data_IF_110902937640
#
_entry.id   IF_110902937640
#
_cell.length_a   1.000
_cell.length_b   1.000
_cell.length_c   1.000
_cell.angle_alpha   90.00
_cell.angle_beta   90.00
_cell.angle_gamma   90.00
#
_symmetry.space_group_name_H-M   'P 1'
#
loop_
_entity.id
_entity.type
_entity.pdbx_description
1 polymer ?
#
# COMPACT_ATOMS: atom_id res chain seq x y z
N UNK A 1 -9.60 1.25 4.81
CA UNK A 1 -9.32 0.28 3.68
C UNK A 1 -9.71 0.89 2.03
N UNK A 2 -8.48 1.08 1.66
CA UNK A 2 -8.32 1.53 0.41
C UNK A 2 -8.82 0.86 -0.70
N UNK A 3 -9.11 -0.25 -0.67
CA UNK A 3 -9.35 -1.23 -1.62
C UNK A 3 -11.05 -1.79 -1.89
N UNK A 4 -11.48 -1.69 -2.76
CA UNK A 4 -12.75 -2.17 -2.69
C UNK A 4 -13.14 -3.15 -3.48
N UNK A 5 -13.43 -4.66 -3.44
CA UNK A 5 -13.53 -5.57 -4.12
C UNK A 5 -15.08 -5.69 -4.48
N UNK A 6 -16.56 -4.98 -4.09
CA UNK A 6 -17.17 -5.24 -4.60
C UNK A 6 -17.66 -4.36 -6.05
N UNK A 7 -17.21 -3.31 -6.07
CA UNK A 7 -16.85 -2.08 -6.71
C UNK A 7 -15.75 -1.92 -7.37
N UNK A 8 -14.76 -3.05 -8.07
CA UNK A 8 -13.44 -2.71 -7.95
C UNK A 8 -13.12 -1.71 -8.17
N UNK A 9 -11.99 -0.95 -7.14
CA UNK A 9 -11.51 0.51 -7.45
C UNK A 9 -10.67 0.35 -6.34
N UNK A 10 -9.67 1.73 -6.49
CA UNK A 10 -8.86 1.82 -5.13
C UNK A 10 -8.73 3.49 -5.06
N UNK A 11 -8.92 3.49 -3.81
CA UNK A 11 -9.23 4.73 -3.58
C UNK A 11 -7.76 5.44 -3.00
N UNK A 12 -7.54 6.77 -3.63
CA UNK A 12 -6.15 7.15 -3.54
C UNK A 12 -6.58 8.35 -2.03
N UNK A 13 -6.10 8.54 -0.86
CA UNK A 13 -6.13 8.99 -0.07
C UNK A 13 -5.59 9.38 0.89
N UNK A 14 -3.94 8.84 0.46
CA UNK A 14 -2.88 9.50 1.12
C UNK A 14 -1.57 9.14 0.65
N UNK A 15 -0.18 10.00 0.37
CA UNK A 15 0.80 9.99 -0.25
C UNK A 15 2.07 9.83 0.94
N UNK A 16 2.64 8.14 0.94
CA UNK A 16 4.28 7.98 1.58
C UNK A 16 4.97 8.71 1.15
N UNK A 17 5.89 9.49 1.48
CA UNK A 17 7.05 10.20 1.13
C UNK A 17 7.95 9.98 2.35
N UNK A 18 9.55 9.85 1.60
CA UNK A 18 10.62 9.76 2.67
C UNK A 18 11.61 10.72 2.38
N UNK A 19 11.74 11.57 4.00
CA UNK A 19 12.41 12.67 3.99
C UNK A 19 13.95 12.42 3.78
N UNK A 20 14.77 13.48 3.39
CA UNK A 20 16.18 12.88 3.41
C UNK A 20 16.92 12.77 5.13
N UNK A 21 16.54 12.70 6.37
CA UNK A 21 16.59 12.47 7.08
C UNK A 21 16.13 10.99 7.41
N UNK A 22 15.46 10.46 6.38
CA UNK A 22 15.06 8.77 6.24
C UNK A 22 14.29 8.97 6.88
N UNK A 23 13.30 9.53 7.94
CA UNK A 23 11.94 9.32 8.26
C UNK A 23 10.71 9.48 6.93
N UNK A 24 9.95 8.46 7.63
CA UNK A 24 8.44 8.84 6.73
C UNK A 24 7.36 9.54 6.97
N UNK A 25 6.82 10.53 5.92
CA UNK A 25 5.90 11.10 6.15
C UNK A 25 4.57 10.98 5.35
N UNK A 26 3.49 10.67 5.87
CA UNK A 26 2.37 10.54 5.44
C UNK A 26 1.18 11.46 5.24
N UNK A 27 1.15 12.44 4.39
CA UNK A 27 0.21 13.44 3.84
C UNK A 27 -1.04 13.16 2.88
N UNK A 28 -2.04 13.50 3.77
CA UNK A 28 -2.97 13.66 2.69
C UNK A 28 -3.17 14.49 1.53
N UNK A 29 -3.76 14.63 0.26
CA UNK A 29 -2.90 14.63 -0.98
C UNK A 29 -3.35 16.13 -0.57
N UNK A 30 -2.83 17.44 -1.05
CA UNK A 30 -2.61 18.14 -0.94
C UNK A 30 -3.66 19.22 -1.46
N UNK A 31 -4.12 18.55 -2.57
CA UNK A 31 -5.56 19.50 -2.64
C UNK A 31 -6.60 18.08 -3.12
N UNK A 32 -7.82 18.86 -2.62
CA UNK A 32 -9.27 17.32 -3.32
C UNK A 32 -9.10 16.85 -4.43
N UNK A 33 -8.78 17.52 -5.68
CA UNK A 33 -8.34 17.18 -7.05
C UNK A 33 -7.31 16.08 -6.34
N UNK A 34 -6.53 16.12 -6.13
CA UNK A 34 -5.47 14.35 -5.89
C UNK A 34 -6.14 13.16 -4.96
N UNK A 35 -7.54 13.20 -4.36
CA UNK A 35 -7.99 12.48 -3.86
C UNK A 35 -9.25 12.09 -5.05
N UNK A 36 -8.87 10.82 -5.50
CA UNK A 36 -9.52 10.09 -6.40
C UNK A 36 -9.51 8.06 -6.45
N UNK A 37 -10.67 7.90 -6.69
CA UNK A 37 -11.30 6.42 -6.85
C UNK A 37 -10.87 5.98 -8.53
N UNK A 38 -9.91 5.30 -8.62
CA UNK A 38 -9.78 4.40 -9.42
C UNK A 38 -10.14 3.60 -9.65
N UNK A 39 -11.15 3.43 -10.72
CA UNK A 39 -11.27 2.00 -11.51
C UNK A 39 -10.58 1.00 -11.43
N UNK A 40 -10.82 -0.59 -10.95
CA UNK A 40 -9.24 -1.44 -11.04
C UNK A 40 -10.46 -2.62 -12.13
N UNK A 41 -9.62 -3.48 -12.71
CA UNK A 41 -10.04 -4.60 -13.61
C UNK A 41 -10.04 -5.69 -12.25
N UNK A 42 -11.22 -6.35 -12.14
CA UNK A 42 -11.31 -6.94 -11.22
C UNK A 42 -10.24 -8.29 -10.76
N UNK A 43 -9.31 -8.71 -12.23
CA UNK A 43 -8.06 -9.43 -11.85
C UNK A 43 -6.53 -8.51 -10.63
N UNK A 44 -7.04 -7.65 -11.11
CA UNK A 44 -5.90 -6.73 -10.47
C UNK A 44 -6.80 -6.60 -9.03
N UNK A 45 -7.90 -5.93 -8.60
CA UNK A 45 -8.51 -6.26 -7.36
C UNK A 45 -8.16 -7.68 -6.13
N UNK A 46 -8.31 -8.73 -7.50
CA UNK A 46 -8.48 -10.34 -7.00
C UNK A 46 -6.81 -10.22 -6.74
N UNK A 47 -5.82 -9.86 -7.08
CA UNK A 47 -4.28 -9.98 -7.19
C UNK A 47 -3.95 -9.16 -5.72
N UNK A 48 -4.58 -7.97 -5.53
CA UNK A 48 -3.75 -7.20 -4.82
C UNK A 48 -4.71 -7.57 -3.33
N UNK A 49 -5.85 -8.18 -3.36
CA UNK A 49 -6.67 -8.89 -1.82
C UNK A 49 -5.61 -10.06 -1.42
N UNK A 50 -5.47 -11.02 -2.35
CA UNK A 50 -4.80 -12.12 -2.58
C UNK A 50 -2.95 -11.55 -1.88
N UNK A 51 -2.54 -10.87 -1.88
CA UNK A 51 -1.00 -9.90 -1.59
C UNK A 51 -1.69 -9.77 -0.42
N UNK A 52 -2.75 -8.86 0.29
CA UNK A 52 -3.06 -8.70 1.51
C UNK A 52 -3.21 -9.33 1.92
N UNK A 53 -3.65 -10.82 2.26
CA UNK A 53 -4.09 -12.10 2.72
C UNK A 53 -2.34 -12.45 2.98
N UNK A 54 -1.75 -12.49 1.95
CA UNK A 54 -0.20 -13.12 2.01
C UNK A 54 0.60 -12.14 2.77
N UNK A 55 0.57 -10.94 2.99
CA UNK A 55 1.14 -10.01 4.17
C UNK A 55 0.47 -10.55 5.61
N UNK A 56 -0.47 -10.42 5.78
CA UNK A 56 -1.39 -11.05 7.07
C UNK A 56 -0.55 -12.40 7.89
N UNK A 57 -0.78 -13.37 6.51
CA UNK A 57 -0.10 -14.75 7.14
C UNK A 57 1.20 -14.22 7.57
N UNK A 58 2.11 -13.54 6.92
CA UNK A 58 3.42 -13.88 6.77
C UNK A 58 3.79 -12.36 8.79
N UNK A 59 2.45 -11.74 8.83
CA UNK A 59 2.50 -11.21 10.23
C UNK A 59 2.36 -11.87 11.21
N UNK A 60 1.37 -12.85 11.34
CA UNK A 60 0.87 -13.59 11.82
C UNK A 60 2.29 -15.06 11.94
N UNK A 61 2.40 -15.63 11.47
CA UNK A 61 3.47 -16.26 11.33
C UNK A 61 4.91 -15.41 11.89
N UNK A 62 5.42 -14.61 12.73
CA UNK A 62 6.35 -13.68 13.10
C UNK A 62 5.15 -13.56 14.57
N UNK A 63 4.15 -13.50 14.93
CA UNK A 63 3.19 -12.90 16.17
C UNK A 63 3.68 -11.39 15.92
N UNK A 64 3.57 -10.65 14.84
CA UNK A 64 3.46 -9.36 14.52
C UNK A 64 1.53 -9.00 14.62
N UNK A 65 1.42 -7.95 14.50
CA UNK A 65 -0.30 -7.56 15.01
C UNK A 65 0.05 -7.35 13.46
N UNK A 66 -1.73 -7.11 12.22
CA UNK A 66 -1.77 -6.94 11.49
C UNK A 66 -2.91 -6.33 11.46
N UNK A 67 -2.82 -4.30 10.65
CA UNK A 67 -4.13 -3.98 10.89
C UNK A 67 -4.33 -3.66 9.61
N UNK A 68 -5.34 -2.72 9.35
CA UNK A 68 -6.12 -1.87 8.37
C UNK A 68 -5.12 -0.88 7.55
N UNK A 69 -3.88 -0.50 8.87
CA UNK A 69 -3.02 0.58 8.43
C UNK A 69 -2.16 0.25 8.03
N UNK A 70 -1.92 -1.14 7.94
CA UNK A 70 -0.50 -1.61 7.46
C UNK A 70 -0.21 -2.02 5.60
N UNK A 71 0.87 -1.70 5.12
CA UNK A 71 1.04 -1.92 3.88
C UNK A 71 1.05 -2.83 3.21
N UNK A 72 0.00 -2.96 1.36
CA UNK A 72 -0.10 -4.49 0.55
C UNK A 72 1.44 -4.49 0.48
N UNK A 73 1.72 -2.84 -0.12
CA UNK A 73 3.64 -3.34 -0.57
C UNK A 73 4.18 -2.64 0.20
N UNK A 74 4.41 -3.94 1.12
CA UNK A 74 5.30 -3.60 2.56
C UNK A 74 6.91 -4.75 2.10
N UNK A 75 7.79 -4.44 2.82
CA UNK A 75 9.18 -5.88 2.95
C UNK A 75 8.46 -6.43 4.44
N UNK A 76 9.53 -7.69 4.01
CA UNK A 76 8.82 -8.56 5.03
C UNK A 76 8.74 -8.20 6.59
N UNK A 77 9.49 -7.23 7.05
CA UNK A 77 9.51 -6.40 7.96
C UNK A 77 8.14 -5.73 8.30
N UNK A 78 6.97 -5.49 7.11
CA UNK A 78 6.04 -4.85 7.34
C UNK A 78 6.45 -2.94 7.20
N UNK A 79 7.68 -2.79 6.85
CA UNK A 79 8.23 -1.27 6.70
C UNK A 79 7.77 -1.35 4.72
N UNK A 80 7.72 0.21 4.39
CA UNK A 80 7.35 0.82 3.18
C UNK A 80 8.69 0.44 2.54
N UNK A 81 9.03 -0.22 1.27
CA UNK A 81 10.14 -0.44 0.36
C UNK A 81 10.71 0.93 0.38
N UNK A 82 11.35 1.87 -0.06
CA UNK A 82 12.44 2.85 -0.45
C UNK A 82 12.19 3.49 -2.12
N UNK A 83 11.36 4.24 -1.97
CA UNK A 83 10.97 4.91 -3.40
C UNK A 83 11.94 4.60 -4.40
N UNK A 84 13.42 5.34 -3.28
CA UNK A 84 14.21 5.79 -4.83
C UNK A 84 15.41 4.60 -4.90
N UNK A 85 14.75 3.37 -4.33
CA UNK A 85 15.61 2.12 -5.09
C UNK A 85 14.22 1.38 -5.79
N UNK A 86 12.93 1.35 -6.07
CA UNK A 86 11.65 0.62 -6.57
C UNK A 86 12.57 0.91 -7.76
N UNK A 87 12.26 1.77 -8.09
CA UNK A 87 12.59 1.95 -9.60
C UNK A 87 13.93 1.29 -10.39
N UNK A 88 14.61 1.22 -9.51
CA UNK A 88 16.06 0.69 -10.22
C UNK A 88 15.72 -1.13 -10.07
N UNK A 89 15.16 -1.89 -9.58
CA UNK A 89 13.97 -2.79 -9.68
C UNK A 89 13.95 -3.87 -11.92
N UNK A 90 13.44 -2.17 -12.14
CA UNK A 90 12.70 -2.61 -13.56
C UNK A 90 13.56 -1.65 -14.59
N UNK A 91 14.78 -1.55 -14.24
CA UNK A 91 15.79 -0.97 -15.65
C UNK A 91 16.15 -2.29 -15.72
#
# INVERSE_FOLDING_TARGET
>A
MDLDISSPKISIRRTAYKLDNGEWRFEEPKTDRSRRDIPLPISLALLLMRLREQKQAIAEWRSQEFSEDDFVFSRPDGSLPDPRYLSKVFQ
#
